data_IF_273534350326
#
_entry.id   IF_273534350326
#
_cell.length_a   1.000
_cell.length_b   1.000
_cell.length_c   1.000
_cell.angle_alpha   90.00
_cell.angle_beta   90.00
_cell.angle_gamma   90.00
#
_symmetry.space_group_name_H-M   'P 1'
#
loop_
_entity.id
_entity.type
_entity.pdbx_description
1 polymer ?
#
# COMPACT_ATOMS: atom_id res chain seq x y z
N UNK A 1 10.41 71.90 44.86
CA UNK A 1 11.16 73.07 43.91
C UNK A 1 11.76 71.54 42.83
N UNK A 2 10.53 71.43 41.96
CA UNK A 2 10.56 71.80 40.49
C UNK A 2 12.03 71.30 39.92
N UNK A 3 12.63 70.38 38.85
CA UNK A 3 12.12 70.24 38.21
C UNK A 3 12.99 69.14 37.25
N UNK A 4 13.28 68.00 36.34
CA UNK A 4 12.17 68.10 35.16
C UNK A 4 12.42 66.80 34.25
N UNK A 5 11.21 66.47 33.32
CA UNK A 5 11.07 65.62 32.68
C UNK A 5 12.37 65.14 31.37
N UNK A 6 12.92 64.03 31.20
CA UNK A 6 12.70 63.59 29.84
C UNK A 6 12.67 62.13 29.76
N UNK A 7 11.68 61.73 28.47
CA UNK A 7 10.95 60.22 27.90
C UNK A 7 11.37 59.80 27.01
N UNK A 8 12.13 59.05 27.37
CA UNK A 8 12.90 58.07 26.28
C UNK A 8 11.50 56.19 25.82
N UNK A 9 10.67 57.00 24.56
CA UNK A 9 10.01 56.02 23.94
C UNK A 9 10.93 55.04 23.22
N UNK A 10 11.42 53.69 24.07
CA UNK A 10 12.07 53.01 23.37
C UNK A 10 10.59 51.62 22.49
N UNK A 11 10.66 52.07 20.99
CA UNK A 11 9.88 51.26 20.66
C UNK A 11 10.70 49.96 20.49
N UNK A 12 9.81 49.00 20.61
CA UNK A 12 10.24 47.85 20.47
C UNK A 12 9.91 47.34 19.21
N UNK A 13 10.49 47.14 18.38
CA UNK A 13 10.23 46.48 17.01
C UNK A 13 9.96 45.18 17.41
N UNK A 14 8.83 44.60 16.86
CA UNK A 14 8.63 43.01 16.75
C UNK A 14 9.19 42.59 15.39
N UNK A 15 10.34 42.21 15.42
CA UNK A 15 10.73 41.22 14.62
C UNK A 15 9.97 39.53 14.05
N UNK A 16 8.49 39.46 13.44
CA UNK A 16 7.68 38.42 12.84
C UNK A 16 8.70 37.77 11.96
N UNK A 17 9.40 36.16 12.23
CA UNK A 17 10.12 35.87 11.64
C UNK A 17 8.89 34.87 11.16
N UNK A 18 8.51 35.39 9.74
CA UNK A 18 7.94 34.22 9.31
C UNK A 18 8.51 33.12 8.51
N UNK A 19 8.69 31.72 9.42
CA UNK A 19 8.89 30.54 9.10
C UNK A 19 8.41 30.04 7.93
N UNK A 20 8.43 30.48 6.49
CA UNK A 20 8.05 29.31 5.60
C UNK A 20 8.17 27.98 5.66
N UNK A 21 7.56 27.43 6.52
CA UNK A 21 7.33 25.86 6.33
C UNK A 21 7.29 25.56 5.02
N UNK A 22 7.91 24.60 4.24
CA UNK A 22 8.17 24.28 3.10
C UNK A 22 7.04 23.21 3.41
N UNK A 23 6.10 23.10 3.83
CA UNK A 23 5.27 21.82 3.30
C UNK A 23 5.57 21.48 2.39
N UNK A 24 6.33 20.09 2.35
CA UNK A 24 6.32 19.20 1.13
C UNK A 24 5.19 18.05 1.01
N UNK A 25 4.50 18.76 -0.23
CA UNK A 25 3.60 18.18 -0.80
C UNK A 25 4.37 16.68 -0.90
N UNK A 26 3.95 15.49 -0.04
CA UNK A 26 4.34 13.87 -0.62
C UNK A 26 3.25 13.64 -1.81
N UNK A 27 3.50 14.57 -2.71
CA UNK A 27 3.16 13.80 -4.36
C UNK A 27 3.12 12.83 -3.77
N UNK A 28 1.99 12.61 -4.37
CA UNK A 28 1.42 10.64 -4.13
C UNK A 28 2.86 10.34 -5.37
N UNK A 29 3.58 10.01 -5.00
CA UNK A 29 4.95 9.04 -6.38
C UNK A 29 4.15 8.33 -6.84
N UNK A 30 4.36 8.09 -8.23
CA UNK A 30 3.53 6.87 -8.52
C UNK A 30 4.29 5.46 -8.77
N UNK A 31 3.71 4.24 -7.59
CA UNK A 31 4.73 3.38 -7.25
C UNK A 31 5.01 3.13 -8.94
N UNK A 32 6.33 2.71 -8.58
CA UNK A 32 7.21 1.64 -9.80
C UNK A 32 6.67 0.47 -9.91
N UNK A 33 7.26 -0.28 -8.16
CA UNK A 33 7.30 -1.86 -7.78
C UNK A 33 6.62 -1.74 -6.90
N UNK A 34 6.79 -2.80 -6.55
CA UNK A 34 6.56 -3.51 -5.05
C UNK A 34 7.10 -4.51 -4.93
N UNK A 35 7.60 -4.40 -3.71
CA UNK A 35 8.85 -5.40 -3.14
C UNK A 35 8.18 -6.86 -3.06
N UNK A 36 8.33 -7.97 -3.45
CA UNK A 36 7.81 -9.08 -3.16
C UNK A 36 8.99 -9.94 -1.84
N UNK A 37 9.85 -9.84 -1.64
CA UNK A 37 10.89 -10.16 -0.93
C UNK A 37 12.48 -9.77 -0.99
N UNK A 38 12.76 -9.57 0.18
CA UNK A 38 14.12 -9.11 0.93
C UNK A 38 15.03 -9.51 1.78
N UNK A 39 16.19 -10.41 1.15
CA UNK A 39 17.33 -10.87 2.36
C UNK A 39 18.17 -9.86 2.06
N UNK A 40 19.45 -9.95 3.13
CA UNK A 40 20.26 -9.11 3.14
C UNK A 40 19.94 -7.53 3.39
N UNK A 41 20.63 -6.71 3.80
CA UNK A 41 21.04 -5.12 4.38
C UNK A 41 20.77 -4.67 2.28
N UNK A 42 19.71 -2.84 2.59
CA UNK A 42 19.57 -2.37 1.61
C UNK A 42 19.38 -1.05 1.44
N UNK A 43 20.00 -0.26 0.96
CA UNK A 43 20.04 1.45 1.10
C UNK A 43 19.33 1.70 0.33
N UNK A 44 18.17 3.01 0.12
CA UNK A 44 17.55 2.61 1.45
C UNK A 44 16.88 1.81 1.90
N UNK A 45 16.43 1.51 3.17
CA UNK A 45 16.50 0.08 3.42
C UNK A 45 14.39 -0.35 2.95
N UNK A 46 14.37 -1.24 1.97
CA UNK A 46 12.95 -1.37 1.80
C UNK A 46 12.25 -2.80 2.60
N UNK A 47 11.12 -2.78 2.31
CA UNK A 47 10.11 -4.06 3.51
C UNK A 47 9.59 -4.48 2.21
N UNK A 48 9.16 -5.57 2.53
CA UNK A 48 8.70 -6.96 1.83
C UNK A 48 7.28 -5.91 1.84
N UNK A 49 6.49 -5.97 0.31
CA UNK A 49 5.09 -5.47 0.18
C UNK A 49 5.16 -3.87 0.54
N UNK A 50 6.17 -3.26 0.44
CA UNK A 50 6.40 -1.94 0.50
C UNK A 50 6.11 -0.99 -1.54
N UNK A 51 5.62 -0.30 -1.81
CA UNK A 51 5.91 0.27 -3.17
C UNK A 51 7.02 1.06 -2.86
N UNK A 52 7.99 0.79 -4.14
CA UNK A 52 8.92 1.33 -4.52
C UNK A 52 8.78 3.04 -5.40
N UNK A 53 8.68 3.48 -5.15
CA UNK A 53 8.67 5.04 -6.11
C UNK A 53 9.33 5.09 -7.22
N UNK A 54 8.93 6.09 -8.23
CA UNK A 54 9.16 6.19 -9.52
C UNK A 54 10.79 6.88 -9.22
N UNK A 55 11.76 7.25 -9.62
CA UNK A 55 13.01 7.59 -9.16
C UNK A 55 13.88 7.23 -8.43
N UNK A 56 13.29 6.26 -7.60
CA UNK A 56 14.07 5.91 -6.45
C UNK A 56 15.22 4.80 -6.94
N UNK A 57 16.77 4.89 -6.12
CA UNK A 57 17.41 4.17 -6.30
C UNK A 57 17.79 3.30 -5.36
N UNK A 58 18.08 1.68 -5.26
CA UNK A 58 18.39 0.74 -4.12
C UNK A 58 19.12 0.03 -4.42
N UNK A 59 20.39 0.59 -3.08
CA UNK A 59 21.38 -0.19 -3.20
C UNK A 59 21.65 -1.37 -2.66
N UNK A 60 22.19 -2.49 -2.84
CA UNK A 60 21.70 -4.13 -2.27
C UNK A 60 23.20 -4.60 -1.90
N UNK A 61 23.41 -4.83 -0.88
CA UNK A 61 24.59 -4.92 -0.20
C UNK A 61 25.07 -6.65 -0.84
N UNK A 62 26.53 -6.97 -1.05
CA UNK A 62 27.05 -8.20 -1.74
C UNK A 62 25.96 -9.07 -0.87
N UNK A 63 25.54 -9.96 -1.71
CA UNK A 63 24.87 -11.03 -1.30
C UNK A 63 23.20 -10.66 -0.70
N UNK A 64 23.02 -9.50 -0.82
CA UNK A 64 21.53 -9.02 -0.81
C UNK A 64 20.53 -9.45 -1.66
N UNK A 65 19.10 -9.93 -1.35
CA UNK A 65 18.70 -10.19 -3.05
C UNK A 65 17.64 -9.26 -2.47
N UNK A 66 16.96 -8.78 -3.62
CA UNK A 66 15.58 -8.09 -3.43
C UNK A 66 14.78 -8.71 -4.25
N UNK A 67 13.70 -9.24 -4.40
CA UNK A 67 12.73 -9.48 -5.43
C UNK A 67 11.23 -8.15 -5.76
N UNK A 68 11.18 -7.76 -6.53
CA UNK A 68 9.68 -7.06 -6.79
C UNK A 68 9.29 -7.29 -8.04
N UNK A 69 8.06 -7.13 -8.02
CA UNK A 69 7.00 -6.78 -9.71
C UNK A 69 7.19 -5.36 -9.86
N UNK A 70 7.75 -5.29 -10.72
CA UNK A 70 7.63 -3.99 -11.39
C UNK A 70 6.52 -3.59 -12.23
N UNK A 71 5.40 -2.72 -12.28
CA UNK A 71 4.09 -2.52 -12.66
C UNK A 71 3.80 -2.16 -13.85
N UNK A 72 4.75 -1.62 -14.78
CA UNK A 72 5.11 -1.14 -16.38
C UNK A 72 5.24 -2.63 -16.75
N UNK A 73 5.85 -3.24 -16.44
CA UNK A 73 6.61 -4.22 -17.87
C UNK A 73 5.72 -5.61 -17.32
N UNK A 74 5.38 -5.52 -15.94
CA UNK A 74 4.57 -6.77 -15.32
C UNK A 74 5.52 -7.97 -15.30
N UNK A 75 6.87 -7.73 -14.79
CA UNK A 75 7.80 -8.57 -14.61
C UNK A 75 8.23 -9.33 -13.11
N UNK A 76 8.23 -10.01 -12.51
CA UNK A 76 9.14 -10.71 -11.65
C UNK A 76 10.65 -10.36 -11.75
N UNK A 77 11.27 -9.44 -11.04
CA UNK A 77 12.98 -9.29 -10.81
C UNK A 77 13.22 -10.04 -9.69
N UNK A 78 14.85 -10.82 -9.97
CA UNK A 78 15.47 -11.22 -8.71
C UNK A 78 16.71 -10.52 -9.02
N UNK A 79 17.08 -9.53 -8.47
CA UNK A 79 18.52 -8.53 -8.44
C UNK A 79 19.02 -9.43 -7.16
N UNK A 80 20.72 -9.94 -6.98
CA UNK A 80 21.24 -10.08 -6.46
C UNK A 80 22.60 -9.55 -5.60
N UNK A 81 22.97 -8.64 -4.77
CA UNK A 81 23.99 -7.32 -4.83
C UNK A 81 23.63 -6.30 -5.78
N UNK A 82 24.58 -5.28 -5.87
CA UNK A 82 24.83 -4.19 -6.73
C UNK A 82 23.36 -2.98 -6.70
N UNK A 83 22.98 -2.43 -7.69
CA UNK A 83 21.87 -2.07 -7.57
C UNK A 83 20.73 -1.69 -8.43
N UNK A 84 19.45 -1.00 -8.11
CA UNK A 84 18.51 -1.38 -8.70
C UNK A 84 17.74 0.17 -8.81
N UNK A 85 18.14 0.91 -10.27
CA UNK A 85 17.14 2.22 -10.07
C UNK A 85 16.06 1.47 -11.08
N UNK A 86 14.94 2.46 -10.20
CA UNK A 86 13.31 2.54 -10.57
C UNK A 86 13.01 3.59 -11.08
N UNK A 87 12.53 3.25 -12.71
CA UNK A 87 11.69 4.60 -12.90
C UNK A 87 9.75 4.43 -13.63
N UNK A 88 9.50 4.96 -14.29
CA UNK A 88 8.11 5.02 -14.03
C UNK A 88 8.02 3.86 -15.39
N UNK A 89 8.62 3.69 -16.58
CA UNK A 89 8.32 2.76 -17.78
C UNK A 89 9.18 1.71 -17.57
N UNK A 90 10.53 1.84 -16.68
CA UNK A 90 11.22 0.75 -17.12
C UNK A 90 12.49 0.69 -15.44
N UNK A 91 13.26 -0.12 -15.46
CA UNK A 91 13.90 -0.31 -14.39
C UNK A 91 15.23 -0.80 -15.04
N UNK A 92 16.61 -0.92 -13.94
CA UNK A 92 18.15 -1.07 -14.48
C UNK A 92 18.48 -1.55 -12.92
N UNK A 93 19.01 -2.64 -13.16
CA UNK A 93 19.91 -3.31 -12.27
C UNK A 93 21.61 -2.96 -13.03
N UNK A 94 22.08 -2.97 -12.19
CA UNK A 94 23.42 -2.74 -12.58
C UNK A 94 24.43 -3.60 -11.40
N UNK A 95 25.36 -4.31 -11.21
CA UNK A 95 26.16 -4.98 -10.67
C UNK A 95 26.73 -6.24 -11.54
N UNK A 96 27.47 -7.23 -10.68
CA UNK A 96 28.35 -8.36 -11.29
C UNK A 96 27.53 -9.61 -11.84
N UNK A 97 25.53 -9.46 -11.28
CA UNK A 97 24.85 -10.55 -11.31
C UNK A 97 24.07 -10.47 -12.30
N UNK A 98 23.92 -10.80 -13.02
CA UNK A 98 22.65 -10.16 -14.34
C UNK A 98 21.00 -11.09 -13.67
N UNK A 99 20.04 -10.17 -13.53
CA UNK A 99 19.23 -10.05 -12.64
C UNK A 99 18.28 -11.59 -13.40
N UNK A 100 17.73 -11.89 -12.57
CA UNK A 100 16.69 -13.49 -13.23
C UNK A 100 15.33 -12.14 -13.18
N UNK A 101 14.58 -12.99 -14.27
CA UNK A 101 13.18 -12.17 -14.92
C UNK A 101 12.10 -13.38 -15.30
N UNK A 102 11.13 -13.09 -14.56
CA UNK A 102 10.02 -13.84 -14.95
C UNK A 102 8.75 -12.81 -15.71
N UNK A 103 8.34 -13.12 -16.67
CA UNK A 103 6.57 -12.68 -17.41
C UNK A 103 5.75 -12.82 -16.35
N UNK A 104 4.93 -11.84 -15.32
CA UNK A 104 3.85 -12.51 -14.49
C UNK A 104 2.91 -11.39 -14.88
N UNK A 105 1.55 -12.05 -14.95
CA UNK A 105 0.48 -11.38 -14.96
C UNK A 105 0.61 -9.57 -13.84
N UNK A 106 -0.26 -9.28 -14.86
CA UNK A 106 -0.04 -7.89 -13.83
C UNK A 106 -1.16 -7.64 -12.37
N UNK A 107 -0.53 -7.49 -11.36
CA UNK A 107 -1.92 -7.70 -10.41
C UNK A 107 -3.08 -7.30 -10.58
N UNK A 108 -4.52 -7.16 -10.59
CA UNK A 108 -5.70 -6.53 -10.28
C UNK A 108 -5.13 -5.48 -9.33
N UNK A 109 -5.68 -3.96 -9.34
CA UNK A 109 -5.96 -3.15 -8.57
C UNK A 109 -7.17 -2.77 -7.87
N UNK A 110 -7.67 -3.01 -6.80
CA UNK A 110 -9.02 -2.90 -6.53
C UNK A 110 -8.49 -1.68 -5.53
N UNK A 111 -9.00 -0.32 -6.09
CA UNK A 111 -9.66 0.97 -5.22
C UNK A 111 -10.50 1.09 -3.87
N UNK A 112 -10.28 1.17 -2.87
CA UNK A 112 -10.97 1.55 -1.90
C UNK A 112 -11.49 2.88 -1.74
N UNK A 113 -13.02 3.30 -2.04
CA UNK A 113 -12.74 4.94 -1.66
C UNK A 113 -13.27 4.96 -0.27
N UNK A 114 -12.38 5.66 0.67
CA UNK A 114 -13.31 5.69 2.02
C UNK A 114 -14.62 6.54 1.96
N UNK A 115 -15.12 5.31 2.98
CA UNK A 115 -16.72 6.10 3.07
C UNK A 115 -16.66 7.15 3.91
N UNK A 116 -17.37 8.03 2.87
CA UNK A 116 -17.48 9.49 3.57
C UNK A 116 -18.57 9.80 3.05
N UNK A 117 -19.79 9.19 3.12
CA UNK A 117 -20.56 9.68 2.77
C UNK A 117 -21.87 8.33 3.87
N UNK A 118 -21.98 8.55 4.81
CA UNK A 118 -23.44 8.32 5.56
C UNK A 118 -24.34 10.00 5.23
N UNK A 119 -24.75 10.08 4.25
CA UNK A 119 -25.55 11.23 3.60
C UNK A 119 -26.84 10.51 2.79
N UNK A 120 -27.64 10.52 2.82
CA UNK A 120 -28.75 9.44 1.91
C UNK A 120 -28.73 10.27 0.23
N UNK A 121 -28.36 9.38 -0.61
CA UNK A 121 -29.07 9.55 -1.67
C UNK A 121 -29.13 7.74 -2.60
N UNK A 122 -30.34 7.62 -3.11
CA UNK A 122 -30.26 6.43 -3.79
C UNK A 122 -29.61 5.88 -4.46
N UNK A 123 -29.47 4.36 -4.05
CA UNK A 123 -28.06 3.66 -4.73
C UNK A 123 -29.18 2.15 -4.94
N UNK A 124 -29.47 2.19 -6.07
CA UNK A 124 -30.36 1.35 -7.02
C UNK A 124 -29.11 -0.07 -7.30
N UNK A 125 -29.48 -1.18 -6.45
CA UNK A 125 -28.32 -2.87 -6.65
C UNK A 125 -27.96 -1.92 -7.82
N UNK A 126 -26.66 -2.25 -7.58
CA UNK A 126 -25.06 -2.35 -8.14
C UNK A 126 -24.35 -3.78 -7.17
N UNK A 127 -24.34 -4.68 -7.54
CA UNK A 127 -23.67 -6.05 -7.50
C UNK A 127 -22.17 -5.80 -7.24
N UNK A 128 -21.40 -6.04 -6.39
CA UNK A 128 -20.56 -6.09 -6.40
C UNK A 128 -19.28 -6.06 -7.89
N UNK A 129 -18.71 -5.24 -7.96
CA UNK A 129 -18.03 -5.38 -9.57
C UNK A 129 -16.54 -5.74 -8.92
N UNK A 130 -16.22 -5.37 -7.58
CA UNK A 130 -14.84 -5.78 -7.11
C UNK A 130 -15.17 -7.58 -6.89
N UNK A 131 -14.14 -8.17 -8.00
CA UNK A 131 -14.28 -9.84 -7.78
C UNK A 131 -13.05 -10.43 -7.11
N UNK A 132 -12.57 -11.13 -6.22
CA UNK A 132 -11.55 -11.72 -5.33
C UNK A 132 -11.47 -13.08 -5.56
N UNK A 133 -10.68 -14.17 -5.52
CA UNK A 133 -10.38 -15.45 -5.85
C UNK A 133 -11.18 -16.00 -4.40
N UNK A 134 -11.69 -17.43 -4.47
CA UNK A 134 -11.95 -18.09 -3.43
C UNK A 134 -11.59 -18.17 -1.92
N UNK A 135 -10.09 -17.99 -2.57
CA UNK A 135 -9.08 -17.97 -1.16
C UNK A 135 -8.17 -16.78 -1.44
N UNK A 136 -8.43 -15.44 -1.11
CA UNK A 136 -7.93 -14.41 -1.55
C UNK A 136 -6.61 -14.17 -0.56
N UNK A 137 -6.29 -13.84 -1.72
CA UNK A 137 -4.55 -13.34 -1.08
C UNK A 137 -4.42 -11.94 -1.91
N UNK A 138 -3.50 -11.01 -1.01
CA UNK A 138 -3.81 -9.67 -1.46
C UNK A 138 -2.86 -8.71 -0.35
N UNK A 139 -2.27 -7.50 -1.10
CA UNK A 139 -1.76 -6.50 -0.68
C UNK A 139 -2.18 -5.56 -0.94
N UNK A 140 -2.04 -4.99 0.61
CA UNK A 140 -2.67 -3.18 0.70
C UNK A 140 -1.32 -2.43 0.34
N UNK A 141 -1.82 -1.41 -0.29
CA UNK A 141 -1.39 -0.41 -1.44
C UNK A 141 -1.55 1.04 -0.28
N UNK A 142 -0.71 2.27 -0.95
CA UNK A 142 -1.47 3.51 -0.81
C UNK A 142 -0.77 3.87 0.60
N UNK A 143 -1.43 4.92 0.98
CA UNK A 143 -0.83 5.76 2.34
C UNK A 143 -2.00 5.59 3.63
N UNK A 144 -2.74 4.71 3.45
CA UNK A 144 -3.27 3.92 4.73
C UNK A 144 -2.66 2.44 4.84
N UNK A 145 -1.88 2.22 3.94
CA UNK A 145 -1.36 0.51 4.11
C UNK A 145 -1.02 0.36 5.13
N UNK A 146 -0.27 0.94 6.28
CA UNK A 146 -0.01 0.53 7.21
C UNK A 146 -1.01 0.56 8.39
N UNK A 147 -2.22 1.17 8.24
CA UNK A 147 -2.83 1.51 9.21
C UNK A 147 -4.00 0.29 10.12
N UNK A 148 -3.97 -1.09 8.95
CA UNK A 148 -4.92 -1.99 9.46
C UNK A 148 -3.97 -3.34 9.96
N UNK A 149 -4.40 -3.77 11.01
CA UNK A 149 -3.87 -5.07 11.78
C UNK A 149 -4.64 -6.40 11.28
N UNK A 150 -6.07 -6.33 10.48
CA UNK A 150 -6.65 -7.30 10.66
C UNK A 150 -7.75 -7.60 9.60
N UNK A 151 -8.05 -8.72 8.44
CA UNK A 151 -8.91 -8.51 8.07
C UNK A 151 -10.18 -9.54 8.24
N UNK A 152 -11.35 -9.11 8.68
CA UNK A 152 -12.66 -9.85 8.43
C UNK A 152 -13.48 -9.50 7.29
N UNK A 153 -13.65 -11.61 7.05
CA UNK A 153 -14.49 -11.96 6.40
C UNK A 153 -16.02 -12.34 7.08
N UNK A 154 -17.25 -11.60 6.10
CA UNK A 154 -18.26 -11.92 6.56
C UNK A 154 -19.55 -11.97 5.62
N UNK A 155 -20.44 -12.95 5.06
CA UNK A 155 -21.45 -12.94 4.91
C UNK A 155 -23.29 -12.35 5.89
N UNK A 156 -23.49 -11.78 5.10
CA UNK A 156 -24.89 -11.18 5.76
C UNK A 156 -25.08 -10.79 7.12
N UNK A 157 -23.62 -10.36 7.24
CA UNK A 157 -23.03 -9.76 8.88
C UNK A 157 -22.65 -10.83 9.41
N UNK A 158 -23.13 -12.24 9.32
CA UNK A 158 -21.91 -13.68 9.95
C UNK A 158 -20.47 -13.16 9.74
N UNK A 159 -19.76 -13.40 10.75
CA UNK A 159 -18.44 -12.95 10.57
C UNK A 159 -17.98 -14.84 10.14
N UNK A 160 -17.36 -15.11 8.88
CA UNK A 160 -16.89 -16.26 8.23
C UNK A 160 -15.53 -16.52 8.76
N UNK A 161 -14.39 -15.39 8.55
CA UNK A 161 -12.72 -15.31 8.92
C UNK A 161 -12.82 -14.06 9.67
N UNK A 162 -11.52 -14.30 10.60
CA UNK A 162 -10.99 -12.62 10.88
C UNK A 162 -9.78 -13.47 11.28
N UNK A 163 -8.88 -12.85 10.23
CA UNK A 163 -7.32 -13.10 10.45
C UNK A 163 -6.38 -11.91 10.66
N UNK A 164 -4.92 -12.27 11.17
CA UNK A 164 -4.03 -10.94 10.94
C UNK A 164 -3.84 -10.62 9.87
N UNK A 165 -3.19 -9.52 9.33
CA UNK A 165 -2.45 -8.93 8.40
C UNK A 165 -0.40 -9.20 8.47
N UNK A 166 0.03 -10.21 7.87
CA UNK A 166 1.23 -10.12 7.74
C UNK A 166 1.97 -8.65 7.04
N UNK A 167 2.25 -7.59 8.09
CA UNK A 167 2.89 -6.40 7.47
C UNK A 167 1.50 -5.67 7.07
N UNK A 168 1.59 -5.89 5.41
CA UNK A 168 0.77 -5.28 4.34
C UNK A 168 -0.12 -6.20 3.73
N UNK A 169 0.27 -7.70 3.51
CA UNK A 169 -0.46 -8.76 3.22
C UNK A 169 -0.98 -9.61 3.79
N UNK A 170 -2.64 -10.02 3.10
CA UNK A 170 -3.27 -10.90 3.58
C UNK A 170 -3.00 -12.17 2.78
N UNK A 171 -3.15 -13.20 3.29
CA UNK A 171 -3.19 -14.65 2.58
C UNK A 171 -4.01 -15.71 3.54
N UNK A 172 -5.13 -16.24 2.20
CA UNK A 172 -6.38 -17.04 2.82
C UNK A 172 -5.84 -18.05 4.04
N UNK A 173 -6.05 -18.26 5.30
CA UNK A 173 -5.28 -19.58 5.86
C UNK A 173 -4.89 -20.41 5.30
N UNK A 174 -4.46 -21.27 5.64
CA UNK A 174 -4.09 -22.61 5.19
C UNK A 174 -5.17 -23.35 5.91
N UNK A 175 -5.89 -24.82 5.43
CA UNK A 175 -6.33 -25.17 6.16
C UNK A 175 -8.31 -25.15 6.09
N UNK A 176 -8.47 -23.25 6.08
CA UNK A 176 -9.45 -23.18 6.18
C UNK A 176 -10.44 -22.87 4.73
N UNK A 177 -11.50 -23.30 4.63
CA UNK A 177 -11.74 -23.64 3.60
C UNK A 177 -12.44 -22.80 2.95
N UNK A 178 -12.53 -22.90 1.22
CA UNK A 178 -12.86 -21.46 0.69
C UNK A 178 -14.17 -20.78 0.10
N UNK A 179 -14.10 -19.56 -0.01
CA UNK A 179 -15.13 -19.16 -0.46
C UNK A 179 -16.20 -19.77 -1.44
N UNK A 180 -17.53 -19.82 -1.57
CA UNK A 180 -17.82 -20.10 -2.26
C UNK A 180 -18.43 -19.64 -3.54
N UNK A 181 -18.66 -20.17 -4.85
CA UNK A 181 -18.52 -19.00 -6.05
C UNK A 181 -19.43 -18.16 -5.88
N UNK A 182 -19.78 -17.41 -7.13
CA UNK A 182 -20.78 -16.37 -7.27
C UNK A 182 -21.51 -15.90 -6.41
N UNK A 183 -21.32 -15.93 -4.92
CA UNK A 183 -21.38 -15.39 -3.69
C UNK A 183 -20.78 -14.13 -3.76
N UNK A 184 -21.85 -13.37 -2.87
CA UNK A 184 -21.19 -11.83 -2.08
C UNK A 184 -20.55 -11.85 -0.63
N UNK A 185 -20.14 -11.15 -0.78
CA UNK A 185 -19.16 -11.23 0.54
C UNK A 185 -18.67 -9.90 0.74
N UNK A 186 -18.61 -9.48 2.38
CA UNK A 186 -18.01 -8.38 3.08
C UNK A 186 -16.24 -8.82 3.70
N UNK A 187 -15.68 -7.75 2.87
CA UNK A 187 -14.31 -7.55 3.68
C UNK A 187 -14.37 -6.66 4.35
N UNK A 188 -13.47 -6.57 5.62
CA UNK A 188 -13.33 -5.34 6.25
C UNK A 188 -11.99 -5.51 6.92
N UNK A 189 -10.93 -4.23 6.26
CA UNK A 189 -9.96 -4.48 7.12
C UNK A 189 -10.16 -3.35 8.23
N UNK A 190 -9.25 -3.81 9.29
CA UNK A 190 -9.72 -3.62 10.63
C UNK A 190 -8.61 -2.89 11.43
N UNK A 191 -8.88 -1.67 11.34
CA UNK A 191 -7.33 -0.44 12.24
C UNK A 191 -6.64 -1.15 12.97
N UNK A 192 -5.12 -0.77 13.27
CA UNK A 192 -4.70 -0.81 14.40
C UNK A 192 -4.99 -0.16 15.47
N UNK A 193 -5.55 1.28 15.40
CA UNK A 193 -5.61 1.88 16.45
C UNK A 193 -7.86 1.92 16.26
N UNK A 194 -8.11 1.65 17.58
CA UNK A 194 -9.56 1.48 17.59
C UNK A 194 -10.08 2.58 17.26
N UNK A 195 -10.05 3.92 17.23
CA UNK A 195 -10.62 4.98 17.16
C UNK A 195 -10.55 5.37 15.40
N UNK A 196 -9.28 4.51 14.76
CA UNK A 196 -9.48 4.97 13.14
C UNK A 196 -10.59 4.25 12.86
N UNK A 197 -10.97 4.83 11.44
CA UNK A 197 -12.33 4.14 10.45
C UNK A 197 -11.87 2.73 9.71
N UNK A 198 -13.00 1.32 10.19
CA UNK A 198 -12.46 0.70 9.47
C UNK A 198 -12.99 1.14 7.97
N UNK A 199 -12.09 0.49 6.96
CA UNK A 199 -12.21 0.28 5.42
C UNK A 199 -13.57 -1.17 5.21
N UNK A 200 -14.51 -1.02 4.28
CA UNK A 200 -15.41 -1.86 4.53
C UNK A 200 -15.60 -2.03 2.75
N UNK A 201 -15.29 -2.88 2.65
CA UNK A 201 -15.53 -3.64 0.62
C UNK A 201 -16.68 -4.90 0.73
N UNK A 202 -17.76 -4.69 -0.21
CA UNK A 202 -18.34 -5.54 -0.73
C UNK A 202 -17.66 -6.28 -2.25
N UNK A 203 -17.79 -7.90 -1.84
CA UNK A 203 -16.98 -8.35 -3.35
C UNK A 203 -17.64 -9.39 -3.39
N UNK A 204 -17.44 -10.34 -4.77
CA UNK A 204 -18.21 -11.57 -5.40
C UNK A 204 -16.60 -12.55 -5.61
N UNK A 205 -16.97 -13.42 -4.75
CA UNK A 205 -16.02 -14.49 -5.22
C UNK A 205 -15.98 -15.37 -6.04
N UNK A 206 -15.13 -15.19 -7.39
CA UNK A 206 -15.53 -16.16 -8.04
C UNK A 206 -14.21 -17.06 -8.78
N UNK A 207 -14.70 -18.43 -9.20
CA UNK A 207 -13.95 -19.26 -9.31
C UNK A 207 -13.25 -18.54 -10.84
N UNK A 208 -11.89 -18.45 -10.34
CA UNK A 208 -10.73 -17.36 -11.71
C UNK A 208 -10.70 -18.65 -12.85
N UNK A 209 -11.33 -18.10 -14.16
CA UNK A 209 -10.21 -18.40 -15.34
C UNK A 209 -8.32 -17.98 -15.11
N UNK A 210 -8.01 -18.52 -13.87
CA UNK A 210 -7.00 -17.39 -13.18
C UNK A 210 -6.05 -19.06 -13.11
N UNK A 211 -4.89 -19.11 -14.30
CA UNK A 211 -4.54 -20.33 -14.36
C UNK A 211 -3.40 -20.84 -13.13
N UNK A 212 -3.31 -21.96 -12.86
CA UNK A 212 -2.50 -22.89 -12.41
C UNK A 212 -1.14 -22.36 -11.52
N UNK A 213 -1.75 -22.69 -10.09
CA UNK A 213 -1.11 -22.83 -8.92
C UNK A 213 0.49 -21.94 -8.87
N UNK A 214 -0.05 -20.41 -8.85
CA UNK A 214 0.75 -19.56 -8.41
C UNK A 214 0.02 -18.41 -8.07
N UNK A 215 0.07 -18.02 -6.67
CA UNK A 215 -0.76 -16.56 -5.82
C UNK A 215 -0.62 -15.53 -6.70
N UNK A 216 -2.12 -15.84 -7.20
CA UNK A 216 -2.54 -14.36 -7.25
C UNK A 216 -2.99 -13.21 -6.71
N UNK A 217 -1.49 -12.41 -6.46
CA UNK A 217 -1.84 -11.06 -5.92
C UNK A 217 -2.50 -10.36 -5.85
N UNK A 218 -3.24 -10.18 -5.76
CA UNK A 218 -4.44 -8.82 -5.89
C UNK A 218 -3.35 -7.47 -4.92
N UNK A 219 -3.81 -6.40 -5.75
CA UNK A 219 -3.59 -4.80 -4.73
C UNK A 219 -5.04 -4.20 -4.67
N UNK A 220 -4.60 -4.18 -3.17
CA UNK A 220 -5.88 -3.40 -2.36
C UNK A 220 -5.45 -2.06 -2.44
N UNK A 221 -5.56 -0.94 -3.09
CA UNK A 221 -5.47 0.54 -3.01
C UNK A 221 -5.97 0.80 -1.17
N UNK A 222 -5.88 1.30 -0.62
CA UNK A 222 -6.36 2.08 0.69
C UNK A 222 -5.52 3.37 0.59
N UNK A 223 -6.47 4.44 0.87
CA UNK A 223 -5.47 5.89 0.50
C UNK A 223 -6.55 6.61 1.52
#
# INVERSE_FOLDING_TARGET
>A
MRTGRTAGRLTLGIALLVLLGVTSRADAQNASALVLEKTGATVPEVQPYNEIAVGTTVSLQPGARLVFLHYQTCRTVTAVGGTVAFGGLTYTVTGDSRPKEVRTPCPPTVRLRGQSEMAGVLMRSISPEVKLSLSPTFVLVGARADDFALVRVSQGGTKLLEAPLSGRAFRWPAGTAPLVANTDYELVLVPKVEDKTRITLKFRAETGNLAAAGDHLTLISVD
#
